data_IF_406175391251
#
_entry.id   IF_406175391251
#
_cell.length_a   1.000
_cell.length_b   1.000
_cell.length_c   1.000
_cell.angle_alpha   90.00
_cell.angle_beta   90.00
_cell.angle_gamma   90.00
#
_symmetry.space_group_name_H-M   'P 1'
#
loop_
_entity.id
_entity.type
_entity.pdbx_description
1 polymer ?
#
# COMPACT_ATOMS: atom_id res chain seq x y z
N UNK A 1 2.66 -15.18 2.75
CA UNK A 1 3.35 -14.50 2.98
C UNK A 1 4.97 -15.38 2.33
N UNK A 2 5.95 -15.06 2.49
CA UNK A 2 6.90 -15.86 2.18
C UNK A 2 7.50 -16.06 4.02
N UNK A 3 8.48 -17.79 4.32
CA UNK A 3 8.49 -17.77 5.07
C UNK A 3 9.64 -17.29 5.96
N UNK A 4 10.79 -16.94 4.81
CA UNK A 4 11.93 -15.80 4.68
C UNK A 4 12.17 -14.90 4.04
N UNK A 5 12.82 -13.81 4.04
CA UNK A 5 13.19 -12.97 3.10
C UNK A 5 14.37 -13.43 2.10
N UNK A 6 15.19 -14.55 2.60
CA UNK A 6 16.23 -14.91 1.95
C UNK A 6 15.86 -16.22 1.64
N UNK A 7 14.93 -16.51 0.23
CA UNK A 7 14.58 -17.94 -0.04
C UNK A 7 16.14 -18.72 -0.87
N UNK A 8 15.76 -20.00 -0.50
CA UNK A 8 16.73 -21.05 -0.70
C UNK A 8 16.12 -21.85 -1.41
N UNK A 9 15.40 -21.83 -2.82
CA UNK A 9 15.40 -21.81 -4.08
C UNK A 9 14.51 -20.32 -5.23
N UNK A 10 14.42 -21.32 -5.91
CA UNK A 10 14.47 -20.19 -7.13
C UNK A 10 12.86 -19.04 -6.67
N UNK A 11 11.88 -20.69 -6.44
CA UNK A 11 10.67 -19.98 -6.16
C UNK A 11 10.81 -19.01 -4.58
N UNK A 12 11.01 -19.21 -3.61
CA UNK A 12 11.69 -18.84 -2.54
C UNK A 12 11.55 -17.54 -2.86
N UNK A 13 13.18 -17.11 -3.44
CA UNK A 13 13.60 -16.14 -3.72
C UNK A 13 12.83 -15.21 -4.46
N UNK A 14 12.06 -15.57 -6.07
CA UNK A 14 10.67 -14.47 -6.26
C UNK A 14 9.87 -13.93 -5.42
N UNK A 15 9.25 -15.25 -4.55
CA UNK A 15 8.35 -14.73 -4.04
C UNK A 15 8.71 -13.54 -2.66
N UNK A 16 10.13 -14.07 -1.89
CA UNK A 16 9.99 -13.10 -1.20
C UNK A 16 10.98 -12.15 -1.23
N UNK A 17 11.78 -11.78 -3.20
CA UNK A 17 11.54 -10.43 -3.70
C UNK A 17 10.23 -9.82 -4.40
N UNK A 18 9.34 -10.35 -4.36
CA UNK A 18 8.10 -9.79 -4.63
C UNK A 18 7.56 -8.84 -3.28
N UNK A 19 7.13 -9.73 -1.87
CA UNK A 19 6.21 -9.68 -1.51
C UNK A 19 7.59 -8.24 -0.59
N UNK A 20 8.32 -8.54 -0.20
CA UNK A 20 9.34 -7.60 0.92
C UNK A 20 9.40 -6.75 -0.61
N UNK A 21 9.90 -6.88 -1.81
CA UNK A 21 10.34 -5.78 -2.70
C UNK A 21 8.80 -5.06 -2.78
N UNK A 22 8.16 -4.68 -2.72
CA UNK A 22 6.99 -4.53 -3.32
C UNK A 22 6.24 -3.48 -2.21
N UNK A 23 6.57 -4.17 -0.51
CA UNK A 23 6.34 -3.51 0.75
C UNK A 23 7.15 -2.87 1.07
N UNK A 24 8.12 -2.82 0.33
CA UNK A 24 9.17 -1.75 0.68
C UNK A 24 9.15 -0.58 -0.35
N UNK A 25 8.73 -0.76 -1.55
CA UNK A 25 8.56 0.42 -2.76
C UNK A 25 7.36 1.28 -2.24
N UNK A 26 6.18 0.65 -1.51
CA UNK A 26 4.76 1.11 -1.59
C UNK A 26 5.68 1.93 -0.25
N UNK A 27 6.68 1.76 0.70
CA UNK A 27 6.83 2.35 1.97
C UNK A 27 7.44 3.53 1.61
N UNK A 28 8.27 3.64 0.76
CA UNK A 28 9.40 4.66 0.26
C UNK A 28 8.40 5.79 -0.74
N UNK A 29 7.62 4.94 -1.75
CA UNK A 29 6.57 6.41 -2.55
C UNK A 29 5.72 6.96 -1.58
N UNK A 30 5.41 6.38 -0.03
CA UNK A 30 4.07 6.83 0.27
C UNK A 30 5.28 8.09 1.07
N UNK A 31 6.66 7.83 1.84
CA UNK A 31 7.05 8.70 1.95
C UNK A 31 7.64 10.09 1.59
N UNK A 32 7.96 9.55 0.02
CA UNK A 32 9.14 10.62 -1.02
C UNK A 32 7.51 11.62 -1.25
N UNK A 33 6.36 10.90 -1.47
CA UNK A 33 5.26 11.38 -1.65
C UNK A 33 4.71 12.54 -0.70
N UNK A 34 4.63 11.77 0.77
CA UNK A 34 4.07 12.77 2.09
C UNK A 34 5.35 13.68 1.90
N UNK A 35 6.47 13.63 1.89
CA UNK A 35 7.64 15.01 2.21
C UNK A 35 7.01 15.90 0.97
N UNK A 36 6.85 15.52 -0.18
CA UNK A 36 6.79 16.18 -1.30
C UNK A 36 5.27 17.68 -1.11
N UNK A 37 4.67 16.65 -0.56
CA UNK A 37 3.34 17.34 -0.59
C UNK A 37 3.02 18.19 0.91
N UNK A 38 3.60 17.22 1.18
CA UNK A 38 3.41 18.11 3.42
C UNK A 38 4.11 18.87 3.65
N UNK A 39 5.26 19.76 2.68
CA UNK A 39 6.30 20.70 2.55
C UNK A 39 5.04 21.81 2.74
N UNK A 40 3.78 21.86 2.37
CA UNK A 40 2.99 23.13 2.42
C UNK A 40 1.53 22.83 3.55
N UNK A 41 1.61 21.21 4.25
CA UNK A 41 0.81 21.49 5.58
C UNK A 41 -1.03 21.32 4.95
N UNK A 42 -1.72 20.29 5.58
CA UNK A 42 -1.05 19.47 6.57
C UNK A 42 -0.58 17.81 5.89
N UNK A 43 0.04 17.00 6.68
CA UNK A 43 0.45 15.57 6.00
C UNK A 43 -0.95 14.96 4.65
N UNK A 44 -0.50 14.66 4.16
CA UNK A 44 -1.67 14.31 3.02
C UNK A 44 -2.03 12.56 3.74
N UNK A 45 -3.63 12.53 3.56
CA UNK A 45 -4.57 11.12 4.18
C UNK A 45 -4.51 10.19 3.37
N UNK A 46 -3.66 8.95 3.65
CA UNK A 46 -3.82 8.03 3.08
C UNK A 46 -4.25 6.95 2.86
N UNK A 47 -5.11 6.73 2.10
CA UNK A 47 -5.90 5.63 1.86
C UNK A 47 -5.63 4.44 1.05
N UNK A 48 -6.03 3.04 1.75
CA UNK A 48 -5.18 1.71 0.88
C UNK A 48 -6.58 0.97 0.77
N UNK A 49 -6.69 0.32 -1.12
CA UNK A 49 -7.63 -0.12 -1.12
C UNK A 49 -7.09 -1.48 -2.45
N UNK A 50 -7.91 -1.83 -2.30
CA UNK A 50 -7.68 -3.49 -3.54
C UNK A 50 -7.45 -4.62 -2.76
N UNK A 51 -7.49 -5.67 -3.13
CA UNK A 51 -7.56 -7.44 -2.88
C UNK A 51 -6.48 -7.39 -2.09
N UNK A 52 -5.21 -7.11 -2.41
CA UNK A 52 -4.09 -7.74 -1.63
C UNK A 52 -3.89 -6.24 0.04
N UNK A 53 -4.94 -5.52 0.35
CA UNK A 53 -4.46 -4.87 1.47
C UNK A 53 -4.28 -5.22 2.70
N UNK A 54 -4.40 -6.66 2.80
CA UNK A 54 -4.26 -7.04 3.90
C UNK A 54 -3.20 -7.91 3.94
N UNK A 55 -2.16 -8.23 3.34
CA UNK A 55 -1.20 -8.57 3.09
C UNK A 55 -0.02 -7.48 2.76
N UNK A 56 -0.44 -6.72 2.65
CA UNK A 56 0.46 -4.96 2.57
C UNK A 56 0.68 -4.23 3.35
N UNK A 57 -0.74 -4.16 4.18
CA UNK A 57 -0.66 -3.01 5.14
C UNK A 57 0.44 -3.56 6.26
N UNK A 58 1.31 -4.37 6.84
CA UNK A 58 2.21 -4.54 7.54
C UNK A 58 3.21 -3.41 6.89
N UNK A 59 3.68 -3.18 6.49
CA UNK A 59 5.08 -2.64 5.37
C UNK A 59 4.34 -0.85 5.83
N UNK A 60 3.55 -0.62 6.21
CA UNK A 60 2.92 0.86 5.36
C UNK A 60 1.86 1.28 6.75
N UNK A 61 1.40 0.60 7.62
CA UNK A 61 0.32 0.80 8.77
C UNK A 61 0.48 1.88 9.31
N UNK A 62 1.65 2.20 10.14
CA UNK A 62 1.75 3.62 10.95
C UNK A 62 1.08 4.71 10.07
N UNK A 63 1.58 4.51 8.69
CA UNK A 63 0.82 6.08 7.42
C UNK A 63 -0.05 5.96 6.50
N UNK A 64 -0.96 4.85 6.69
CA UNK A 64 -2.20 4.65 6.23
C UNK A 64 -3.17 4.86 7.40
N UNK A 65 -4.25 5.95 6.85
CA UNK A 65 -5.45 5.99 8.00
C UNK A 65 -6.18 5.37 8.16
N UNK A 66 -6.32 4.55 6.48
CA UNK A 66 -7.56 3.67 6.62
C UNK A 66 -7.54 2.73 4.89
N UNK A 67 -8.41 1.39 5.56
CA UNK A 67 -8.21 0.17 4.25
C UNK A 67 -9.68 0.97 4.09
N UNK A 68 -9.85 0.97 2.34
CA UNK A 68 -11.70 1.08 2.16
C UNK A 68 -11.69 -0.09 0.89
N UNK A 69 -11.72 -1.02 1.06
CA UNK A 69 -12.57 -2.15 0.13
C UNK A 69 -13.16 -1.89 -1.09
N UNK A 70 -13.84 -0.37 -0.48
CA UNK A 70 -15.33 -0.38 -1.26
C UNK A 70 -14.80 0.96 -1.91
N UNK A 71 -13.41 1.91 -2.18
CA UNK A 71 -13.35 2.95 -2.10
C UNK A 71 -13.67 3.44 -4.05
N UNK A 72 -13.58 2.42 -5.13
CA UNK A 72 -14.29 2.55 -5.99
C UNK A 72 -15.17 2.78 -6.37
N UNK A 73 -16.64 1.43 -5.72
CA UNK A 73 -17.59 1.39 -5.52
C UNK A 73 -18.24 3.21 -4.97
N UNK A 74 -17.60 3.33 -4.04
CA UNK A 74 -18.26 4.74 -3.33
C UNK A 74 -17.77 6.21 -4.31
N UNK A 75 -16.64 5.94 -4.78
CA UNK A 75 -16.58 6.97 -6.14
C UNK A 75 -17.67 7.23 -6.92
N UNK A 76 -18.07 5.92 -7.96
CA UNK A 76 -19.25 5.41 -8.51
C UNK A 76 -20.55 5.90 -8.13
N UNK A 77 -20.65 5.77 -7.02
CA UNK A 77 -22.23 5.82 -6.52
C UNK A 77 -22.08 8.12 -6.10
N UNK A 78 -21.42 8.21 -6.38
CA UNK A 78 -20.89 9.45 -6.15
C UNK A 78 -21.20 10.43 -7.65
N UNK A 79 -20.82 9.75 -8.29
CA UNK A 79 -20.82 9.92 -9.97
C UNK A 79 -21.84 9.81 -10.56
N UNK A 80 -22.64 8.39 -10.02
CA UNK A 80 -23.86 8.51 -10.67
C UNK A 80 -25.33 9.68 -10.84
N UNK A 81 -25.94 10.10 -12.00
CA UNK A 81 -26.62 10.64 -11.93
C UNK A 81 -28.01 10.20 -11.36
N UNK A 82 -28.66 10.98 -10.53
CA UNK A 82 -29.82 10.34 -9.50
C UNK A 82 -31.64 10.21 -10.97
#
# INVERSE_FOLDING_TARGET
>A
APGDIIGKTTEESMLSGLFYGYGALCQGMVDLLSRRVGARSPRPYVVMTGGHTRLMKKFVSPKIRIIDENLVFKGMALLAPF
#
